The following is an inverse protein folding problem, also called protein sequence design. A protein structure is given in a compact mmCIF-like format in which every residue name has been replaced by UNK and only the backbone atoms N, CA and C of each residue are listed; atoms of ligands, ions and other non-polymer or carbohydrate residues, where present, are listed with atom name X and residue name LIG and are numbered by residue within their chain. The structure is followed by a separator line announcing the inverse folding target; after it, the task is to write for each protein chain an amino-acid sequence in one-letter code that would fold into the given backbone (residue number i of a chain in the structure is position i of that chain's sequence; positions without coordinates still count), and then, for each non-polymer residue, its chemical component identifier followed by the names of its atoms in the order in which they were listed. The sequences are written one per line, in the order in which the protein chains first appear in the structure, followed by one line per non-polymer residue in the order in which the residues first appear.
data_IF_901979001155
#
_entry.id   IF_901979001155
#
_cell.length_a   1.000
_cell.length_b   1.000
_cell.length_c   1.000
_cell.angle_alpha   90.00
_cell.angle_beta   90.00
_cell.angle_gamma   90.00
#
_symmetry.space_group_name_H-M   'P 1'
#
loop_
_entity.id
_entity.type
_entity.pdbx_description
1 polymer ?
#
# COMPACT_ATOMS: atom_id res chain seq x y z
N UNK A 1 -3.75 9.37 3.33
CA UNK A 1 -5.22 9.60 2.53
C UNK A 1 -4.91 9.62 0.65
N UNK A 2 -4.01 10.34 0.18
CA UNK A 2 -4.36 10.65 -1.58
C UNK A 2 -4.02 9.16 -1.99
N UNK A 3 -2.88 8.53 -1.40
CA UNK A 3 -1.98 6.95 -2.09
C UNK A 3 -3.40 6.04 -2.23
N UNK A 4 -4.19 5.69 -0.72
CA UNK A 4 -5.55 5.23 -0.43
C UNK A 4 -6.17 5.24 -1.55
N UNK A 5 -6.85 7.08 -1.85
CA UNK A 5 -7.77 7.01 -2.84
C UNK A 5 -7.55 6.55 -4.02
N UNK A 6 -6.00 7.41 -4.72
CA UNK A 6 -5.68 6.22 -6.23
C UNK A 6 -5.78 4.82 -6.36
N UNK A 7 -5.03 4.26 -5.29
CA UNK A 7 -5.22 2.93 -5.04
C UNK A 7 -6.75 2.51 -5.35
N UNK A 8 -7.37 2.77 -4.66
CA UNK A 8 -8.99 2.47 -4.53
C UNK A 8 -9.48 2.50 -5.74
N UNK A 9 -9.40 3.89 -6.65
CA UNK A 9 -9.62 4.17 -7.91
C UNK A 9 -9.05 2.83 -9.04
N UNK A 10 -7.48 2.71 -8.79
CA UNK A 10 -7.59 1.79 -9.69
C UNK A 10 -7.49 0.49 -9.54
N UNK A 11 -7.94 -0.18 -8.19
CA UNK A 11 -8.53 -1.27 -7.95
C UNK A 11 -10.24 -1.65 -8.57
N UNK A 12 -10.91 -0.44 -8.74
CA UNK A 12 -12.54 -0.39 -9.58
C UNK A 12 -11.88 -0.03 -10.76
N UNK A 13 -11.24 -1.37 -11.00
CA UNK A 13 -11.24 -1.97 -12.60
C UNK A 13 -12.10 -2.59 -13.40
N UNK A 14 -12.63 -3.63 -12.30
CA UNK A 14 -14.32 -4.22 -13.13
C UNK A 14 -14.96 -3.69 -14.03
N UNK A 15 -14.74 -4.58 -15.10
CA UNK A 15 -16.16 -3.88 -15.87
C UNK A 15 -17.59 -4.60 -15.04
N UNK A 16 -18.93 -3.84 -15.77
CA UNK A 16 -20.26 -4.61 -15.39
C UNK A 16 -20.30 -6.01 -15.78
N UNK A 17 -20.73 -6.97 -15.03
CA UNK A 17 -21.00 -8.06 -15.51
C UNK A 17 -19.36 -9.45 -15.00
N UNK A 18 -18.04 -8.70 -14.99
CA UNK A 18 -17.07 -9.10 -14.34
C UNK A 18 -17.47 -9.97 -12.64
N UNK A 19 -16.75 -10.73 -12.63
CA UNK A 19 -16.70 -11.57 -11.00
C UNK A 19 -15.60 -10.78 -10.45
N UNK A 20 -16.47 -10.34 -8.98
CA UNK A 20 -15.02 -9.81 -7.69
C UNK A 20 -13.28 -10.29 -7.89
N UNK A 21 -14.04 -11.86 -7.96
CA UNK A 21 -12.47 -12.73 -7.93
C UNK A 21 -11.22 -12.37 -8.86
N UNK A 22 -12.15 -11.43 -9.94
CA UNK A 22 -10.99 -11.58 -11.24
C UNK A 22 -9.96 -10.46 -11.07
N UNK A 23 -10.05 -9.40 -10.24
CA UNK A 23 -10.09 -8.11 -9.50
C UNK A 23 -8.45 -8.46 -9.76
N UNK A 24 -7.53 -7.66 -10.40
CA UNK A 24 -6.33 -7.79 -10.45
C UNK A 24 -5.87 -7.27 -9.56
N UNK A 25 -4.02 -7.28 -8.35
CA UNK A 25 -3.57 -6.87 -7.50
C UNK A 25 -3.43 -5.21 -7.92
N UNK A 26 -3.38 -4.52 -6.61
CA UNK A 26 -3.13 -3.12 -6.97
C UNK A 26 -2.18 -2.83 -6.07
N UNK A 27 -1.00 -2.21 -6.60
CA UNK A 27 0.27 -1.97 -5.77
C UNK A 27 0.66 -0.82 -6.23
N UNK A 28 0.38 0.49 -4.75
CA UNK A 28 0.54 1.83 -5.05
C UNK A 28 1.81 1.89 -4.60
N UNK A 29 2.49 2.93 -5.49
CA UNK A 29 4.24 3.39 -4.77
C UNK A 29 4.41 4.57 -5.05
N UNK A 30 4.75 5.01 -3.40
CA UNK A 30 4.73 6.45 -3.36
C UNK A 30 6.29 6.24 -2.96
N UNK A 31 6.68 7.96 -3.45
CA UNK A 31 8.13 8.28 -3.51
C UNK A 31 7.64 9.40 -2.72
N UNK A 32 8.40 9.46 -1.13
CA UNK A 32 8.80 10.68 -0.35
C UNK A 32 9.81 11.42 0.18
N UNK A 33 9.33 12.76 0.00
CA UNK A 33 11.16 13.34 0.17
C UNK A 33 10.78 13.76 1.81
N UNK A 34 10.11 13.23 2.56
CA UNK A 34 9.79 13.41 4.01
C UNK A 34 9.10 12.09 4.36
N UNK A 35 9.55 11.95 6.49
CA UNK A 35 9.77 10.90 6.72
C UNK A 35 7.94 10.75 7.19
N UNK A 36 7.01 9.64 6.80
CA UNK A 36 5.67 9.65 7.52
C UNK A 36 5.17 9.60 8.81
N UNK A 37 6.19 8.76 9.59
CA UNK A 37 6.00 8.39 11.04
C UNK A 37 7.43 8.29 10.81
N UNK A 38 7.55 9.45 12.15
CA UNK A 38 8.69 9.91 12.94
C UNK A 38 8.80 8.84 14.19
N UNK A 39 8.56 8.37 14.39
CA UNK A 39 8.67 7.12 16.12
C UNK A 39 9.21 5.91 15.34
N UNK A 40 8.48 5.37 14.24
CA UNK A 40 8.97 4.33 13.58
C UNK A 40 9.38 4.38 11.66
N UNK A 41 10.71 5.37 11.43
CA UNK A 41 10.87 5.19 10.76
C UNK A 41 11.11 4.47 9.59
N UNK A 42 10.95 4.31 8.42
CA UNK A 42 11.07 2.75 7.47
C UNK A 42 11.45 3.45 6.06
N UNK A 43 12.63 2.87 5.55
CA UNK A 43 13.32 3.04 4.04
C UNK A 43 11.95 2.53 2.86
N UNK A 44 11.36 1.50 3.44
CA UNK A 44 10.91 1.20 2.43
C UNK A 44 9.66 0.56 3.47
N UNK A 45 8.33 0.84 3.36
CA UNK A 45 7.58 0.58 4.22
C UNK A 45 6.11 -0.54 3.19
N UNK A 46 5.20 -1.32 3.57
CA UNK A 46 4.08 -1.76 2.81
C UNK A 46 2.99 -1.69 3.80
N UNK A 47 1.70 -1.30 3.73
CA UNK A 47 0.35 -1.05 4.47
C UNK A 47 -0.25 -2.38 3.42
N UNK A 48 -0.77 -3.05 4.44
CA UNK A 48 -1.73 -3.78 3.77
C UNK A 48 -3.14 -3.81 4.30
N UNK A 49 -4.92 -4.26 3.46
CA UNK A 49 -5.74 -4.43 4.65
C UNK A 49 -5.65 -5.50 5.99
N UNK A 50 -5.67 -5.40 7.14
CA UNK A 50 -5.49 -6.40 7.84
C UNK A 50 -6.57 -5.93 8.97
N UNK A 51 -7.34 -7.34 9.55
CA UNK A 51 -7.86 -7.67 10.43
C UNK A 51 -8.06 -7.22 12.07
N UNK A 52 -8.22 -5.74 12.62
CA UNK A 52 -7.87 -5.02 14.16
C UNK A 52 -7.46 -5.78 14.94
N UNK A 53 -8.34 -7.09 14.85
CA UNK A 53 -8.07 -7.58 16.39
C UNK A 53 -7.03 -8.82 16.17
N UNK A 54 -6.85 -9.70 14.74
CA UNK A 54 -6.25 -10.87 14.95
C UNK A 54 -4.73 -10.42 13.91
N UNK A 55 -5.17 -9.17 13.19
CA UNK A 55 -3.59 -9.18 12.16
C UNK A 55 -3.89 -9.94 11.66
N UNK A 56 -4.75 -10.67 10.95
CA UNK A 56 -5.01 -11.49 9.80
C UNK A 56 -5.27 -10.66 8.39
N UNK A 57 -4.17 -11.05 7.13
CA UNK A 57 -4.22 -10.50 5.81
C UNK A 57 -6.14 -10.51 5.53
N UNK A 58 -6.75 -9.53 5.29
CA UNK A 58 -7.96 -9.83 4.84
C UNK A 58 -8.06 -9.87 3.44
N UNK A 59 -6.56 -9.19 2.51
CA UNK A 59 -6.68 -10.08 0.65
C UNK A 59 -5.33 -8.83 0.80
N UNK A 60 -4.44 -9.70 -0.46
CA UNK A 60 -2.87 -9.67 -1.06
C UNK A 60 -3.43 -8.75 -1.58
N UNK A 61 -4.51 -8.39 -2.96
CA UNK A 61 -4.69 -7.64 -3.26
C UNK A 61 -5.00 -6.34 -3.97
N UNK A 62 -4.53 -5.71 -2.64
CA UNK A 62 -4.80 -4.22 -2.15
C UNK A 62 -3.25 -3.75 -1.44
N UNK A 63 -2.57 -2.97 -1.45
CA UNK A 63 -1.31 -2.49 -0.94
C UNK A 63 -0.95 -1.60 -1.32
N UNK A 64 -0.17 -0.71 -0.48
CA UNK A 64 0.69 0.44 -0.73
C UNK A 64 1.97 0.49 -0.06
N UNK A 65 2.65 0.64 -0.87
CA UNK A 65 4.13 0.72 -0.76
C UNK A 65 5.13 2.34 -0.47
N UNK A 66 5.72 2.48 0.58
CA UNK A 66 6.40 4.14 0.39
C UNK A 66 7.97 3.70 0.25
N UNK A 67 8.34 4.21 -0.23
CA UNK A 67 9.55 4.62 -0.32
C UNK A 67 10.08 6.24 0.50
N UNK A 68 11.02 6.07 1.31
CA UNK A 68 11.45 7.11 1.88
C UNK A 68 12.73 7.84 1.77
N UNK A 69 12.87 8.46 0.67
CA UNK A 69 14.11 9.46 0.59
C UNK A 69 15.09 10.06 1.60
N UNK A 70 14.45 10.27 2.39
CA UNK A 70 15.22 11.24 3.29
C UNK A 70 15.83 9.70 4.45
N UNK A 71 15.40 8.64 4.39
CA UNK A 71 15.87 7.60 5.03
C UNK A 71 16.90 6.52 4.49
N UNK A 72 17.82 6.78 3.31
CA UNK A 72 18.07 6.11 2.37
C UNK A 72 19.41 5.62 3.94
N UNK A 73 19.84 5.98 4.57
CA UNK A 73 20.12 5.14 5.84
C UNK A 73 19.87 4.23 6.37
N UNK A 74 18.74 3.85 5.99
CA UNK A 74 17.95 2.55 6.71
C UNK A 74 17.78 1.68 5.29
N UNK A 75 18.11 2.11 4.16
CA UNK A 75 18.21 1.24 3.25
C UNK A 75 19.23 -0.61 3.09
N UNK A 76 17.86 -1.23 3.18
CA UNK A 76 18.89 -2.58 3.44
C UNK A 76 19.05 -3.79 1.99
N UNK A 77 20.04 -4.16 1.54
CA UNK A 77 20.81 -4.87 0.64
C UNK A 77 20.16 -6.01 0.41
#
# INVERSE_FOLDING_TARGET
ERSISYAARSFDQLNSGEEYKEVLPVHSIGFLNFTLFEDQPEFFATYELRNKKTGHLYSSKFSIHVLDLTRIDLATA
#
